data_IF_623968629729
#
_entry.id   IF_623968629729
#
_cell.length_a   1.000
_cell.length_b   1.000
_cell.length_c   1.000
_cell.angle_alpha   90.00
_cell.angle_beta   90.00
_cell.angle_gamma   90.00
#
_symmetry.space_group_name_H-M   'P 1'
#
loop_
_entity.id
_entity.type
_entity.pdbx_description
1 polymer ?
#
# COMPACT_ATOMS: atom_id res chain seq x y z
N UNK A 1 -14.10 0.86 24.10
CA UNK A 1 -14.47 0.40 22.79
C UNK A 1 -13.76 1.24 21.58
N UNK A 2 -13.09 0.60 20.87
CA UNK A 2 -12.16 1.63 19.85
C UNK A 2 -13.18 1.33 19.06
N UNK A 3 -13.53 2.80 18.39
CA UNK A 3 -14.28 3.30 16.94
C UNK A 3 -13.30 2.53 16.29
N UNK A 4 -13.16 1.11 15.59
CA UNK A 4 -12.56 0.76 14.25
C UNK A 4 -13.21 1.39 13.41
N UNK A 5 -12.05 2.50 12.73
CA UNK A 5 -11.94 3.73 11.69
C UNK A 5 -12.65 3.06 10.47
N UNK A 6 -13.73 2.96 10.00
CA UNK A 6 -14.05 2.14 8.94
C UNK A 6 -13.20 2.72 7.36
N UNK A 7 -12.26 1.53 7.31
CA UNK A 7 -11.71 2.17 5.48
C UNK A 7 -12.21 2.85 4.89
N UNK A 8 -11.07 4.24 4.18
CA UNK A 8 -11.80 4.65 2.81
C UNK A 8 -11.57 4.07 1.77
N UNK A 9 -11.91 4.39 1.01
CA UNK A 9 -12.17 3.86 -0.96
C UNK A 9 -12.62 5.11 -1.20
N UNK A 10 -11.38 5.59 -2.24
CA UNK A 10 -11.95 6.95 -3.36
C UNK A 10 -12.20 5.76 -4.07
N UNK A 11 -13.54 6.52 -4.74
CA UNK A 11 -14.24 5.99 -5.74
C UNK A 11 -14.21 7.01 -7.02
N UNK A 12 -13.40 6.57 -8.12
CA UNK A 12 -13.33 7.37 -9.28
C UNK A 12 -13.88 6.72 -11.01
N UNK A 13 -14.91 7.66 -11.25
CA UNK A 13 -15.96 7.36 -12.42
C UNK A 13 -16.51 9.11 -12.80
N UNK A 14 -16.44 9.07 -13.68
CA UNK A 14 -16.82 10.34 -14.97
C UNK A 14 -18.16 10.62 -14.58
N UNK A 15 -18.81 9.32 -14.34
CA UNK A 15 -20.44 9.08 -14.53
C UNK A 15 -21.23 8.56 -13.43
N UNK A 16 -21.85 9.64 -12.36
CA UNK A 16 -22.32 9.97 -11.51
C UNK A 16 -23.01 8.92 -10.66
N UNK A 17 -23.83 8.08 -11.78
CA UNK A 17 -24.21 7.16 -11.49
C UNK A 17 -23.63 5.67 -11.13
N UNK A 18 -22.71 5.76 -11.60
CA UNK A 18 -21.43 4.44 -11.40
C UNK A 18 -21.21 4.63 -10.20
N UNK A 19 -20.49 6.10 -9.19
CA UNK A 19 -20.23 6.66 -8.44
C UNK A 19 -21.19 5.99 -7.24
N UNK A 20 -22.43 5.83 -7.47
CA UNK A 20 -23.63 6.04 -6.48
C UNK A 20 -23.56 4.60 -6.47
N UNK A 21 -24.14 3.22 -7.35
CA UNK A 21 -23.94 1.84 -7.57
C UNK A 21 -23.08 1.78 -6.78
N UNK A 22 -21.64 1.70 -6.64
CA UNK A 22 -20.45 1.69 -6.06
C UNK A 22 -20.33 2.07 -4.12
N UNK A 23 -20.96 2.92 -4.46
CA UNK A 23 -21.05 3.73 -2.93
C UNK A 23 -22.33 3.04 -1.92
N UNK A 24 -23.18 2.56 -2.81
CA UNK A 24 -24.14 1.69 -2.60
C UNK A 24 -23.73 0.13 -1.60
N UNK A 25 -22.84 -0.15 -2.75
CA UNK A 25 -22.45 -1.39 -2.28
C UNK A 25 -21.41 -1.83 -1.20
N UNK A 26 -21.02 -0.66 -1.23
CA UNK A 26 -19.47 -0.07 -0.53
C UNK A 26 -20.26 0.53 0.79
N UNK A 27 -21.54 0.56 1.56
CA UNK A 27 -21.82 1.64 2.39
C UNK A 27 -21.06 0.85 3.74
N UNK A 28 -20.13 -0.01 3.83
CA UNK A 28 -19.53 -0.35 4.79
C UNK A 28 -18.46 0.18 5.13
N UNK A 29 -17.65 1.00 4.19
CA UNK A 29 -16.50 1.44 4.51
C UNK A 29 -16.48 3.39 4.18
N UNK A 30 -15.90 3.94 4.38
CA UNK A 30 -16.01 5.62 4.40
C UNK A 30 -15.43 6.13 2.90
N UNK A 31 -16.37 6.06 2.19
CA UNK A 31 -16.41 6.84 0.54
C UNK A 31 -15.95 8.04 0.58
N UNK A 32 -14.65 8.32 -0.37
CA UNK A 32 -14.24 9.35 -0.95
C UNK A 32 -14.67 9.19 -2.83
N UNK A 33 -14.77 10.41 -3.08
CA UNK A 33 -14.97 10.33 -4.60
C UNK A 33 -14.44 11.72 -5.50
N UNK A 34 -14.06 11.39 -6.58
CA UNK A 34 -13.36 11.95 -7.50
C UNK A 34 -13.91 11.60 -9.03
N UNK A 35 -14.75 12.42 -9.88
CA UNK A 35 -15.25 13.09 -11.22
C UNK A 35 -13.83 12.85 -11.83
N UNK A 36 -12.85 12.96 -11.97
CA UNK A 36 -12.06 12.48 -13.01
C UNK A 36 -10.81 12.60 -12.36
N UNK A 37 -9.60 12.27 -13.37
CA UNK A 37 -8.44 11.71 -13.30
C UNK A 37 -7.58 12.49 -12.24
N UNK A 38 -7.68 14.26 -12.70
CA UNK A 38 -6.86 14.94 -11.63
C UNK A 38 -7.58 15.34 -10.50
N UNK A 39 -8.58 15.09 -10.05
CA UNK A 39 -9.44 15.22 -8.60
C UNK A 39 -9.37 13.80 -8.16
N UNK A 40 -8.99 12.57 -8.92
CA UNK A 40 -8.05 11.65 -8.18
C UNK A 40 -6.85 11.37 -7.31
N UNK A 41 -5.96 12.06 -8.11
CA UNK A 41 -4.44 12.19 -7.90
C UNK A 41 -4.67 13.56 -6.56
N UNK A 42 -5.67 14.46 -6.35
CA UNK A 42 -5.21 15.36 -5.35
C UNK A 42 -5.98 14.30 -4.39
N UNK A 43 -7.18 14.10 -4.31
CA UNK A 43 -7.90 13.17 -2.93
C UNK A 43 -7.14 11.88 -2.41
N UNK A 44 -6.26 11.47 -3.51
CA UNK A 44 -5.13 10.14 -3.20
C UNK A 44 -4.28 10.51 -2.32
N UNK A 45 -3.44 11.52 -2.36
CA UNK A 45 -2.28 13.09 -1.61
C UNK A 45 -2.79 13.32 -0.84
N UNK A 46 -4.54 13.22 -0.85
CA UNK A 46 -4.62 14.62 0.81
C UNK A 46 -5.39 13.39 1.81
N UNK A 47 -4.58 13.82 2.84
CA UNK A 47 -4.50 13.10 4.16
C UNK A 47 -6.18 13.01 5.47
N UNK A 48 -6.33 12.04 5.55
CA UNK A 48 -6.27 11.08 5.46
C UNK A 48 -6.27 10.42 4.23
N UNK A 49 -5.56 9.87 3.49
CA UNK A 49 -5.70 9.05 2.23
C UNK A 49 -6.50 7.91 2.26
N UNK A 50 -6.89 7.76 1.49
CA UNK A 50 -7.83 6.16 0.92
C UNK A 50 -6.80 4.86 1.13
N UNK A 51 -7.46 3.78 1.34
CA UNK A 51 -6.59 2.52 1.62
C UNK A 51 -6.88 1.89 0.73
N UNK A 52 -7.89 1.99 -0.09
CA UNK A 52 -7.87 1.68 -1.73
C UNK A 52 -8.32 2.30 -2.65
N UNK A 53 -8.38 2.22 -3.42
CA UNK A 53 -8.97 2.95 -5.04
C UNK A 53 -9.72 2.21 -6.20
N UNK A 54 -10.97 2.35 -6.51
CA UNK A 54 -11.31 1.97 -7.28
C UNK A 54 -11.80 3.04 -8.51
N UNK A 55 -11.21 2.77 -9.69
CA UNK A 55 -11.00 3.69 -10.60
C UNK A 55 -11.23 2.78 -11.49
N UNK A 56 -12.39 4.19 -12.82
CA UNK A 56 -12.75 3.47 -13.93
C UNK A 56 -11.82 3.84 -14.93
N UNK A 57 -11.66 3.30 -16.01
CA UNK A 57 -10.53 3.30 -17.27
C UNK A 57 -10.85 4.13 -18.06
N UNK A 58 -12.20 4.11 -18.16
CA UNK A 58 -12.91 5.36 -19.52
C UNK A 58 -13.20 6.53 -19.26
N UNK A 59 -12.29 7.55 -18.46
CA UNK A 59 -12.64 8.83 -18.31
C UNK A 59 -11.73 9.70 -19.77
N UNK A 60 -12.53 10.72 -19.46
CA UNK A 60 -11.99 11.93 -20.87
C UNK A 60 -11.22 13.02 -19.85
N UNK A 61 -10.33 13.52 -21.00
CA UNK A 61 -8.88 14.17 -20.52
C UNK A 61 -7.71 12.71 -20.30
N UNK A 62 -7.85 12.48 -19.32
CA UNK A 62 -7.01 11.70 -18.43
C UNK A 62 -8.15 10.22 -18.02
N UNK A 63 -7.20 9.20 -18.29
CA UNK A 63 -7.86 7.84 -18.57
C UNK A 63 -7.19 7.26 -16.80
N UNK A 64 -8.29 6.06 -17.15
CA UNK A 64 -7.77 5.62 -15.63
C UNK A 64 -6.32 5.07 -15.75
N UNK A 65 -5.84 4.45 -16.66
CA UNK A 65 -4.23 3.87 -16.91
C UNK A 65 -3.07 4.81 -16.60
N UNK A 66 -3.51 5.97 -17.24
CA UNK A 66 -2.79 7.41 -16.82
C UNK A 66 -2.55 7.78 -15.36
N UNK A 67 -3.96 7.65 -14.93
CA UNK A 67 -3.92 7.43 -13.10
C UNK A 67 -3.37 6.76 -12.45
N UNK A 68 -3.34 5.83 -13.01
CA UNK A 68 -2.89 4.35 -12.28
C UNK A 68 -1.16 4.23 -12.19
N UNK A 69 -0.89 5.13 -13.67
CA UNK A 69 0.56 5.09 -13.63
C UNK A 69 1.09 6.76 -12.72
N UNK A 70 -0.10 7.62 -12.73
CA UNK A 70 1.20 8.32 -11.77
C UNK A 70 0.64 8.47 -10.31
N UNK A 71 -0.42 7.56 -9.97
CA UNK A 71 -0.25 6.87 -9.02
C UNK A 71 1.09 6.10 -8.13
N UNK A 72 1.50 5.05 -9.03
CA UNK A 72 2.50 4.30 -9.03
C UNK A 72 4.11 5.21 -8.90
N UNK A 73 3.84 6.11 -9.88
CA UNK A 73 5.28 7.19 -9.59
C UNK A 73 5.57 7.85 -8.43
N UNK A 74 4.50 8.37 -7.85
CA UNK A 74 4.27 9.03 -6.51
C UNK A 74 5.11 8.33 -5.34
N UNK A 75 5.94 8.12 -4.67
CA UNK A 75 6.14 7.43 -3.56
C UNK A 75 4.80 7.49 -2.44
N UNK A 76 3.90 8.46 -2.06
CA UNK A 76 3.30 9.10 -1.38
C UNK A 76 1.97 8.00 -1.32
N UNK A 77 1.56 7.57 -2.81
CA UNK A 77 0.19 6.61 -3.51
C UNK A 77 0.41 5.15 -3.93
N UNK A 78 1.68 5.29 -3.92
CA UNK A 78 2.76 4.07 -4.69
C UNK A 78 1.95 2.45 -3.91
N UNK A 79 2.05 2.69 -2.62
CA UNK A 79 1.86 1.60 -1.91
C UNK A 79 -0.20 1.20 -2.04
N UNK A 80 -1.17 2.67 -2.51
CA UNK A 80 -2.35 2.35 -2.57
C UNK A 80 -2.98 1.07 -3.07
N UNK A 81 -3.54 -0.09 -3.00
CA UNK A 81 -4.12 -0.38 -4.16
C UNK A 81 -4.96 -0.07 -5.00
N UNK A 82 -4.76 -0.51 -6.38
CA UNK A 82 -6.07 0.19 -6.94
C UNK A 82 -6.78 -0.72 -7.91
N UNK A 83 -8.08 -1.02 -7.90
CA UNK A 83 -8.52 -1.75 -8.81
C UNK A 83 -9.34 -1.51 -9.51
N UNK A 84 -8.93 -1.67 -11.21
CA UNK A 84 -10.11 -1.22 -12.22
C UNK A 84 -11.36 -1.57 -12.19
N UNK A 85 -12.35 -0.58 -12.62
CA UNK A 85 -13.29 -1.11 -13.23
C UNK A 85 -13.53 -0.22 -14.30
N UNK A 86 -13.35 -1.84 -15.49
CA UNK A 86 -13.67 -1.66 -17.13
C UNK A 86 -14.88 -2.24 -17.74
N UNK A 87 -15.14 -1.80 -18.76
CA UNK A 87 -16.34 -2.67 -19.63
C UNK A 87 -16.01 -4.15 -19.86
N UNK A 88 -16.59 -4.67 -20.41
CA UNK A 88 -16.52 -6.42 -20.61
C UNK A 88 -15.84 -6.59 -22.15
N UNK A 89 -15.18 -7.08 -22.27
CA UNK A 89 -14.09 -7.57 -23.37
C UNK A 89 -12.63 -7.22 -23.72
N UNK A 90 -12.13 -5.79 -22.79
CA UNK A 90 -10.90 -5.94 -23.23
C UNK A 90 -10.01 -7.05 -22.19
N UNK A 91 -9.58 -7.53 -22.79
CA UNK A 91 -8.50 -8.38 -22.40
C UNK A 91 -6.98 -7.96 -22.64
N UNK A 92 -6.87 -7.19 -23.26
CA UNK A 92 -5.98 -6.44 -23.03
C UNK A 92 -5.49 -5.12 -22.47
N UNK A 93 -6.83 -4.96 -21.81
CA UNK A 93 -6.71 -3.83 -20.69
C UNK A 93 -6.60 -4.12 -19.31
N UNK A 94 -7.03 -5.77 -19.22
CA UNK A 94 -6.68 -6.22 -18.01
C UNK A 94 -5.26 -6.55 -17.60
N UNK A 95 -4.51 -7.12 -18.84
CA UNK A 95 -3.14 -7.18 -18.89
C UNK A 95 -2.45 -6.26 -18.73
N UNK A 96 -2.81 -4.63 -19.22
CA UNK A 96 -2.13 -3.33 -19.62
C UNK A 96 -2.56 -2.77 -18.10
N UNK A 97 -3.43 -2.97 -16.93
CA UNK A 97 -3.81 -2.60 -16.23
C UNK A 97 -2.82 -3.04 -14.80
N UNK A 98 -2.92 -4.42 -15.09
CA UNK A 98 -2.10 -5.40 -13.94
C UNK A 98 -0.46 -4.91 -14.35
N UNK A 99 0.03 -4.77 -15.50
CA UNK A 99 1.68 -4.69 -15.99
C UNK A 99 1.86 -3.08 -15.01
N UNK A 100 0.48 -2.35 -15.16
CA UNK A 100 0.45 -0.44 -14.64
C UNK A 100 0.99 -0.46 -12.70
N UNK A 101 0.46 -1.89 -12.80
CA UNK A 101 0.97 -1.88 -11.30
C UNK A 101 -0.62 -2.10 -10.22
N UNK A 102 -1.72 -1.76 -10.59
CA UNK A 102 -3.14 -2.50 -10.46
C UNK A 102 -2.83 -3.71 -9.89
N UNK A 103 -3.71 -4.10 -8.42
CA UNK A 103 -3.92 -5.17 -8.13
C UNK A 103 -4.92 -6.02 -8.78
N UNK A 104 -5.61 -5.37 -8.85
CA UNK A 104 -6.87 -6.26 -9.66
C UNK A 104 -7.87 -5.12 -10.58
N UNK A 105 -9.14 -5.67 -11.21
CA UNK A 105 -10.19 -5.43 -11.87
C UNK A 105 -11.08 -5.80 -11.74
N UNK A 106 -12.43 -5.07 -12.08
CA UNK A 106 -13.60 -5.39 -11.73
C UNK A 106 -14.74 -5.12 -13.34
N UNK A 107 -15.55 -6.36 -13.47
CA UNK A 107 -16.09 -5.85 -15.08
C UNK A 107 -17.33 -5.23 -14.73
N UNK A 108 -17.84 -4.10 -15.99
CA UNK A 108 -19.33 -3.83 -15.88
C UNK A 108 -19.87 -4.88 -16.77
N UNK A 109 -21.11 -5.13 -16.24
CA UNK A 109 -22.03 -4.77 -15.39
C UNK A 109 -21.56 -5.00 -14.44
N UNK A 110 -21.48 -4.08 -12.80
CA UNK A 110 -21.14 -4.42 -11.55
C UNK A 110 -21.93 -5.15 -10.68
N UNK A 111 -21.01 -6.44 -10.44
CA UNK A 111 -21.44 -7.54 -9.65
C UNK A 111 -21.53 -7.01 -7.94
N UNK A 112 -22.79 -6.99 -7.27
CA UNK A 112 -22.25 -6.12 -5.84
C UNK A 112 -21.19 -7.58 -5.16
N UNK A 113 -21.37 -8.28 -5.39
CA UNK A 113 -20.70 -9.94 -4.01
C UNK A 113 -19.29 -9.72 -4.71
N UNK A 114 -19.14 -9.82 -5.83
CA UNK A 114 -17.32 -9.64 -6.58
C UNK A 114 -16.65 -8.20 -6.06
N UNK A 115 -17.43 -7.16 -6.39
CA UNK A 115 -16.90 -6.04 -5.73
C UNK A 115 -16.89 -6.11 -4.09
N UNK A 116 -17.33 -6.32 -3.19
CA UNK A 116 -17.30 -6.34 -2.07
C UNK A 116 -15.85 -7.79 -1.76
N UNK A 117 -16.38 -8.65 -2.37
CA UNK A 117 -15.27 -9.84 -1.88
C UNK A 117 -13.61 -9.22 -2.53
N UNK A 118 -13.76 -8.50 -3.44
CA UNK A 118 -12.12 -8.02 -3.81
C UNK A 118 -11.37 -6.74 -2.95
N UNK A 119 -12.65 -5.91 -2.86
CA UNK A 119 -12.41 -4.79 -1.70
C UNK A 119 -12.18 -5.48 -0.29
N UNK A 120 -12.62 -6.26 0.17
CA UNK A 120 -12.32 -6.77 1.14
C UNK A 120 -11.07 -7.62 1.51
N UNK A 121 -10.73 -8.51 0.12
CA UNK A 121 -9.63 -9.16 0.03
C UNK A 121 -8.21 -8.57 -0.06
N UNK A 122 -8.47 -6.95 -1.27
CA UNK A 122 -7.13 -6.79 -0.98
C UNK A 122 -6.96 -5.55 -0.39
N UNK A 123 -8.06 -4.70 0.58
CA UNK A 123 -7.69 -4.39 2.28
C UNK A 123 -7.23 -5.04 3.24
N UNK A 124 -7.46 -5.89 3.26
CA UNK A 124 -6.91 -7.44 4.35
C UNK A 124 -5.21 -7.77 3.88
N UNK A 125 -5.44 -7.84 2.40
CA UNK A 125 -3.97 -7.61 2.13
C UNK A 125 -2.58 -6.65 2.03
N UNK A 126 -3.60 -5.68 1.99
CA UNK A 126 -2.55 -4.21 2.16
C UNK A 126 -2.35 -3.73 3.71
N UNK A 127 -3.16 -4.09 4.78
CA UNK A 127 -3.35 -4.01 5.88
C UNK A 127 -2.14 -5.22 6.34
N UNK A 128 -1.85 -6.32 6.08
CA UNK A 128 -1.24 -7.21 6.20
C UNK A 128 0.29 -7.21 6.00
N UNK A 129 0.35 -6.52 4.78
CA UNK A 129 1.72 -6.29 4.16
C UNK A 129 2.67 -4.76 5.00
N UNK A 130 1.24 -4.00 5.32
CA UNK A 130 2.09 -3.04 6.14
C UNK A 130 2.93 -3.72 8.02
N UNK A 131 1.75 -4.18 8.08
CA UNK A 131 2.30 -5.02 9.40
C UNK A 131 3.12 -5.26 9.16
N UNK A 132 4.02 -6.52 8.18
CA UNK A 132 4.66 -7.38 8.09
C UNK A 132 5.87 -6.22 7.70
N UNK A 133 5.62 -5.17 7.28
CA UNK A 133 6.52 -4.29 6.74
C UNK A 133 7.21 -3.78 7.87
N UNK A 134 6.85 -3.37 8.94
CA UNK A 134 6.67 -2.51 9.89
C UNK A 134 7.42 -3.41 10.97
N UNK A 135 6.72 -4.47 11.10
CA UNK A 135 7.92 -5.62 12.29
C UNK A 135 8.91 -5.84 11.91
N UNK A 136 9.26 -6.17 10.12
CA UNK A 136 10.96 -6.10 10.06
C UNK A 136 11.28 -5.02 10.09
N UNK A 137 10.93 -3.67 10.29
CA UNK A 137 12.12 -2.33 10.57
C UNK A 137 11.95 -3.00 11.86
N UNK A 138 11.43 -3.04 12.72
CA UNK A 138 11.63 -3.22 13.90
C UNK A 138 12.52 -4.23 14.32
N UNK A 139 12.57 -5.56 13.57
CA UNK A 139 13.55 -6.29 13.91
C UNK A 139 14.79 -6.47 13.39
N UNK A 140 15.05 -5.56 12.10
CA UNK A 140 16.79 -5.11 11.64
C UNK A 140 17.16 -3.85 12.41
N UNK A 141 16.15 -3.00 13.04
CA UNK A 141 16.97 -2.19 14.30
C UNK A 141 17.69 -3.22 15.12
N UNK A 142 16.72 -4.34 15.81
CA UNK A 142 17.38 -5.31 17.27
C UNK A 142 18.63 -5.63 16.76
N UNK A 143 18.64 -5.96 15.30
CA UNK A 143 19.46 -6.36 15.12
C UNK A 143 21.08 -6.02 15.13
N UNK A 144 20.37 -4.88 14.49
CA UNK A 144 21.46 -3.54 14.65
C UNK A 144 22.27 -3.80 15.48
N UNK A 145 21.69 -3.01 16.61
CA UNK A 145 21.58 -2.85 18.28
C UNK A 145 22.39 -4.03 18.78
N UNK A 146 21.84 -5.25 18.97
CA UNK A 146 22.45 -6.16 18.92
C UNK A 146 23.36 -6.58 18.61
N UNK A 147 24.39 -6.29 17.56
CA UNK A 147 25.51 -6.47 16.37
C UNK A 147 26.45 -5.33 17.25
N UNK A 148 25.73 -4.36 17.32
CA UNK A 148 27.07 -3.39 17.50
C UNK A 148 27.17 -3.56 19.13
N UNK A 149 26.46 -3.94 20.22
CA UNK A 149 26.64 -4.22 21.51
C UNK A 149 27.73 -5.52 21.63
N UNK A 150 27.18 -6.51 20.66
CA UNK A 150 28.95 -7.96 21.12
C UNK A 150 29.79 -7.69 19.79
N UNK A 151 29.93 -6.18 19.11
CA UNK A 151 31.25 -5.74 18.75
C UNK A 151 31.61 -5.19 19.76
N UNK A 152 31.33 -4.17 20.81
CA UNK A 152 31.06 -3.48 21.76
C UNK A 152 32.24 -3.99 22.95
N UNK A 153 31.15 -5.16 23.31
CA UNK A 153 31.66 -6.42 24.27
C UNK A 153 33.25 -7.27 23.96
N UNK A 154 33.08 -7.96 22.39
CA UNK A 154 34.24 -8.11 21.55
C UNK A 154 35.59 -7.19 22.08
N UNK A 155 35.22 -5.86 21.85
CA UNK A 155 36.39 -5.17 21.56
C UNK A 155 37.14 -4.91 23.37
N UNK A 156 36.34 -4.93 24.31
CA UNK A 156 36.42 -4.91 25.74
C UNK A 156 37.21 -6.30 26.08
N UNK A 157 36.80 -7.71 26.05
CA UNK A 157 37.59 -8.81 25.69
C UNK A 157 38.55 -8.63 25.22
N UNK A 158 38.97 -8.51 24.16
CA UNK A 158 40.22 -8.71 23.22
C UNK A 158 41.23 -7.14 24.20
N UNK A 159 40.79 -5.85 24.61
CA UNK A 159 41.38 -5.63 25.43
C UNK A 159 42.40 -5.86 26.68
N UNK A 160 41.59 -6.32 27.11
CA UNK A 160 41.26 -7.01 28.17
C UNK A 160 42.56 -8.30 28.84
N UNK A 161 42.41 -9.03 27.42
CA UNK A 161 43.08 -9.71 27.05
C UNK A 161 44.33 -9.45 26.89
N UNK A 162 44.74 -8.79 26.33
CA UNK A 162 46.02 -8.34 25.27
C UNK A 162 46.67 -7.47 26.79
N UNK A 163 46.32 -6.82 27.50
CA UNK A 163 46.72 -6.53 28.85
C UNK A 163 47.08 -7.55 29.82
N UNK A 164 46.27 -8.37 29.80
CA UNK A 164 46.68 -9.87 30.45
C UNK A 164 47.83 -10.76 30.24
N UNK A 165 48.37 -10.47 28.77
CA UNK A 165 49.47 -10.95 27.95
C UNK A 165 50.51 -10.25 28.56
N UNK A 166 50.93 -8.92 27.79
CA UNK A 166 51.43 -8.03 28.84
C UNK A 166 52.26 -7.86 29.75
N UNK A 167 50.96 -7.95 31.33
CA UNK A 167 51.51 -8.33 32.13
C UNK A 167 52.38 -9.18 32.34
N UNK A 168 51.89 -10.34 32.45
CA UNK A 168 52.54 -11.94 31.95
C UNK A 168 54.21 -11.69 31.68
N UNK A 169 53.71 -11.42 30.39
CA UNK A 169 55.21 -11.05 29.58
C UNK A 169 56.44 -9.91 30.29
N UNK A 170 56.06 -9.28 31.71
CA UNK A 170 56.98 -8.37 32.40
C UNK A 170 57.12 -9.08 33.58
N UNK A 171 56.39 -9.47 33.96
CA UNK A 171 56.77 -10.78 34.83
C UNK A 171 57.74 -11.86 34.87
N UNK A 172 58.13 -12.21 34.00
CA UNK A 172 58.71 -13.20 33.56
C UNK A 172 60.29 -12.65 33.18
#
# INVERSE_FOLDING_TARGET
ASVALRPRILIVDDVPENIDVLGAILSDFRRLVATNGQKALERARTDPQPQLILLDVMMPKMDGFEVCHRLKADPRTADIPVIFVTALGAVDDETHGLELGAVDYVTKPISPPVVQARVKTHLSLSQARKELSSQNAVLEQRVDQRTHDLRKALNVIEEASLDTVVRLSRAA
#
